data_IF_771597341639
#
_entry.id   IF_771597341639
#
_cell.length_a   1.000
_cell.length_b   1.000
_cell.length_c   1.000
_cell.angle_alpha   90.00
_cell.angle_beta   90.00
_cell.angle_gamma   90.00
#
_symmetry.space_group_name_H-M   'P 1'
#
loop_
_entity.id
_entity.type
_entity.pdbx_description
1 polymer ?
#
# COMPACT_ATOMS: atom_id res chain seq x y z
N UNK A 1 -16.76 -11.39 -7.78
CA UNK A 1 -16.14 -10.74 -6.70
C UNK A 1 -15.01 -9.69 -7.17
N UNK A 2 -14.29 -9.98 -8.87
CA UNK A 2 -13.45 -8.96 -9.38
C UNK A 2 -14.55 -7.80 -9.49
N UNK A 3 -15.34 -7.62 -10.15
CA UNK A 3 -16.05 -6.79 -10.24
C UNK A 3 -16.01 -5.60 -9.24
N UNK A 4 -16.48 -6.15 -8.09
CA UNK A 4 -16.65 -5.36 -7.26
C UNK A 4 -15.23 -4.78 -6.67
N UNK A 5 -13.72 -5.30 -7.10
CA UNK A 5 -12.49 -4.72 -6.34
C UNK A 5 -12.72 -3.83 -7.45
N UNK A 6 -12.65 -4.21 -8.86
CA UNK A 6 -12.27 -2.80 -9.82
C UNK A 6 -12.88 -1.66 -9.25
N UNK A 7 -14.23 -1.59 -9.23
CA UNK A 7 -15.15 -0.88 -8.41
C UNK A 7 -14.65 0.39 -7.30
N UNK A 8 -13.91 -0.21 -6.59
CA UNK A 8 -13.26 0.37 -5.34
C UNK A 8 -12.02 1.35 -5.87
N UNK A 9 -11.58 0.79 -6.68
CA UNK A 9 -10.15 1.64 -7.39
C UNK A 9 -10.97 2.76 -8.60
N UNK A 10 -11.95 2.96 -8.57
CA UNK A 10 -12.85 3.57 -9.54
C UNK A 10 -12.67 5.63 -9.06
N UNK A 11 -12.63 5.25 -7.94
CA UNK A 11 -12.74 6.81 -6.97
C UNK A 11 -11.37 7.48 -6.76
N UNK A 12 -10.26 6.25 -7.09
CA UNK A 12 -8.69 6.86 -6.74
C UNK A 12 -8.09 7.17 -8.43
N UNK A 13 -8.63 6.39 -9.52
CA UNK A 13 -8.62 7.30 -10.70
C UNK A 13 -9.30 8.65 -11.29
N UNK A 14 -10.12 8.70 -10.37
CA UNK A 14 -10.86 10.08 -10.48
C UNK A 14 -10.03 11.41 -9.56
N UNK A 15 -9.37 10.95 -8.74
CA UNK A 15 -8.84 11.66 -8.04
C UNK A 15 -7.63 12.88 -8.55
N UNK A 16 -8.07 14.42 -8.06
CA UNK A 16 -6.99 15.07 -9.08
C UNK A 16 -5.46 15.18 -7.53
N UNK A 17 -4.93 16.11 -8.10
CA UNK A 17 -3.71 16.66 -7.56
C UNK A 17 -2.51 15.63 -7.85
N UNK A 18 -1.23 16.45 -6.95
CA UNK A 18 -0.09 15.44 -6.73
C UNK A 18 -0.60 13.73 -6.18
N UNK A 19 -1.08 13.67 -5.18
CA UNK A 19 -1.03 12.46 -4.38
C UNK A 19 -2.07 11.78 -5.58
N UNK A 20 -3.07 12.05 -6.03
CA UNK A 20 -4.21 12.09 -7.08
C UNK A 20 -3.52 11.04 -8.38
N UNK A 21 -2.21 11.92 -8.61
CA UNK A 21 -1.27 11.41 -9.58
C UNK A 21 -0.70 9.65 -9.21
N UNK A 22 -0.08 9.89 -8.04
CA UNK A 22 0.88 8.80 -7.85
C UNK A 22 -0.01 7.47 -7.68
N UNK A 23 -0.96 7.72 -7.05
CA UNK A 23 -2.47 6.93 -6.28
C UNK A 23 -2.94 6.06 -7.93
N UNK A 24 -3.23 7.08 -8.86
CA UNK A 24 -3.68 6.84 -10.00
C UNK A 24 -2.53 5.46 -10.75
N UNK A 25 -1.20 5.72 -10.69
CA UNK A 25 -0.66 4.81 -11.70
C UNK A 25 -0.66 3.46 -11.13
N UNK A 26 -0.44 3.50 -9.73
CA UNK A 26 -0.90 2.39 -8.51
C UNK A 26 -2.25 1.78 -8.52
N UNK A 27 -3.12 2.22 -8.73
CA UNK A 27 -4.82 1.82 -9.44
C UNK A 27 -4.71 1.39 -10.49
N UNK A 28 -3.99 1.95 -11.58
CA UNK A 28 -4.32 1.81 -13.04
C UNK A 28 -3.21 -0.17 -12.97
N UNK A 29 -1.99 -0.26 -12.38
CA UNK A 29 -1.54 -1.70 -12.64
C UNK A 29 -2.51 -2.34 -11.06
N UNK A 30 -2.90 -2.35 -10.24
CA UNK A 30 -3.51 -3.15 -9.69
C UNK A 30 -4.85 -3.97 -10.40
N UNK A 31 -5.39 -2.60 -11.58
CA UNK A 31 -6.64 -3.04 -11.60
C UNK A 31 -6.53 -3.76 -12.32
N UNK A 32 -5.45 -3.24 -14.02
CA UNK A 32 -4.80 -4.79 -14.83
C UNK A 32 -4.61 -5.49 -13.99
N UNK A 33 -4.01 -5.74 -13.39
CA UNK A 33 -3.18 -7.09 -12.75
C UNK A 33 -4.54 -7.80 -12.25
N UNK A 34 -5.54 -7.46 -11.78
CA UNK A 34 -6.39 -8.13 -10.78
C UNK A 34 -7.67 -8.39 -12.01
N UNK A 35 -7.28 -7.76 -13.25
CA UNK A 35 -8.13 -8.16 -14.76
C UNK A 35 -7.52 -9.32 -15.17
N UNK A 36 -6.36 -9.64 -15.77
CA UNK A 36 -5.31 -10.74 -16.02
C UNK A 36 -5.87 -11.91 -15.11
N UNK A 37 -5.91 -11.28 -13.63
CA UNK A 37 -5.96 -12.72 -12.80
C UNK A 37 -7.13 -13.61 -12.54
N UNK A 38 -8.16 -12.47 -13.19
CA UNK A 38 -9.69 -13.22 -13.80
C UNK A 38 -9.83 -13.86 -14.86
N UNK A 39 -9.08 -13.50 -16.04
CA UNK A 39 -9.30 -13.89 -17.15
C UNK A 39 -8.31 -15.21 -17.08
N UNK A 40 -7.27 -15.39 -16.40
CA UNK A 40 -6.29 -16.50 -16.15
C UNK A 40 -7.16 -17.50 -14.95
N UNK A 41 -7.90 -16.80 -14.16
CA UNK A 41 -8.61 -18.15 -13.42
C UNK A 41 -9.47 -18.47 -13.70
N UNK A 42 -10.35 -18.01 -14.83
CA UNK A 42 -11.32 -18.32 -15.56
C UNK A 42 -11.14 -19.09 -16.40
N UNK A 43 -9.97 -19.27 -17.17
CA UNK A 43 -9.64 -20.48 -18.13
C UNK A 43 -8.49 -21.22 -17.48
N UNK A 44 -7.60 -21.17 -16.82
CA UNK A 44 -6.79 -21.97 -16.21
C UNK A 44 -7.59 -22.59 -14.91
N UNK A 45 -8.13 -22.40 -14.21
CA UNK A 45 -9.14 -23.14 -13.23
C UNK A 45 -9.93 -24.28 -13.80
N UNK A 46 -10.64 -24.32 -14.89
CA UNK A 46 -11.67 -25.21 -15.80
C UNK A 46 -10.51 -26.13 -16.03
N UNK A 47 -9.38 -25.56 -16.53
CA UNK A 47 -8.64 -26.19 -17.37
C UNK A 47 -7.76 -27.43 -16.49
N UNK A 48 -7.27 -26.70 -15.48
CA UNK A 48 -6.69 -27.65 -13.83
C UNK A 48 -7.56 -28.73 -13.62
N UNK A 49 -9.10 -28.20 -13.41
CA UNK A 49 -9.95 -29.16 -12.85
C UNK A 49 -10.18 -29.76 -13.53
N UNK A 50 -10.07 -30.05 -15.02
CA UNK A 50 -10.65 -30.80 -16.23
C UNK A 50 -9.28 -32.08 -16.56
N UNK A 51 -7.94 -31.04 -16.34
CA UNK A 51 -6.91 -32.27 -16.48
C UNK A 51 -6.40 -32.84 -14.82
N UNK A 52 -6.63 -32.65 -13.91
CA UNK A 52 -5.89 -32.67 -12.58
C UNK A 52 -7.08 -33.64 -11.70
N UNK A 53 -7.98 -33.26 -12.09
CA UNK A 53 -9.21 -34.46 -11.45
C UNK A 53 -9.44 -35.53 -12.08
N UNK A 54 -8.75 -36.36 -12.29
CA UNK A 54 -8.70 -38.10 -11.99
C UNK A 54 -9.97 -38.28 -11.44
N UNK A 55 -10.90 -38.62 -12.49
CA UNK A 55 -12.41 -39.11 -11.94
C UNK A 55 -12.40 -40.32 -10.61
N UNK A 56 -12.75 -38.92 -9.79
CA UNK A 56 -12.20 -40.01 -8.39
C UNK A 56 -13.74 -40.74 -8.17
N UNK A 57 -13.19 -41.87 -7.98
CA UNK A 57 -14.72 -42.62 -7.64
C UNK A 57 -15.55 -42.19 -6.25
N UNK A 58 -16.54 -42.12 -5.57
CA UNK A 58 -17.87 -41.66 -4.51
C UNK A 58 -16.88 -41.59 -3.35
N UNK A 59 -16.33 -40.55 -3.03
CA UNK A 59 -15.24 -40.86 -2.04
C UNK A 59 -16.27 -41.22 -0.80
N UNK A 60 -16.14 -42.33 0.13
CA UNK A 60 -16.09 -42.95 1.21
C UNK A 60 -15.43 -41.98 2.32
N UNK A 61 -16.12 -41.62 3.14
CA UNK A 61 -15.72 -40.27 3.63
C UNK A 61 -15.04 -41.27 4.90
N UNK A 62 -13.18 -41.54 4.29
CA UNK A 62 -12.38 -41.93 5.10
C UNK A 62 -11.81 -40.49 6.15
N UNK A 63 -12.92 -40.20 6.82
CA UNK A 63 -13.12 -38.79 7.69
C UNK A 63 -12.39 -39.15 9.22
N UNK A 64 -11.10 -39.86 9.16
CA UNK A 64 -10.14 -40.07 10.20
C UNK A 64 -8.90 -40.59 10.21
N UNK A 65 -8.04 -40.16 9.74
CA UNK A 65 -7.25 -39.83 10.02
C UNK A 65 -5.99 -38.78 9.16
N UNK A 66 -5.28 -37.96 9.87
CA UNK A 66 -4.45 -36.77 10.09
C UNK A 66 -5.45 -35.65 9.79
N UNK A 67 -5.02 -34.89 9.24
CA UNK A 67 -5.30 -33.36 8.68
C UNK A 67 -7.01 -33.43 8.70
N UNK A 68 -8.14 -34.53 8.11
CA UNK A 68 -9.44 -35.18 7.81
C UNK A 68 -10.20 -34.41 9.12
N UNK A 69 -9.75 -35.37 10.40
CA UNK A 69 -10.14 -35.05 11.96
C UNK A 69 -9.74 -33.32 12.04
N UNK A 70 -8.91 -32.94 12.19
CA UNK A 70 -8.55 -31.83 12.21
C UNK A 70 -9.39 -30.74 11.81
N UNK A 71 -9.76 -30.83 10.45
CA UNK A 71 -10.44 -30.21 9.40
C UNK A 71 -11.70 -30.16 10.27
N UNK A 72 -12.56 -31.25 10.45
CA UNK A 72 -13.64 -31.33 11.25
C UNK A 72 -14.35 -30.99 12.34
N UNK A 73 -12.89 -31.39 13.34
CA UNK A 73 -13.09 -30.17 14.40
C UNK A 73 -12.66 -28.84 14.08
N UNK A 74 -12.10 -28.25 13.61
CA UNK A 74 -12.35 -27.07 13.61
C UNK A 74 -13.44 -26.42 12.72
N UNK A 75 -14.04 -27.10 11.58
CA UNK A 75 -15.28 -27.02 11.04
C UNK A 75 -16.58 -26.90 12.25
N UNK A 76 -16.62 -27.94 12.64
CA UNK A 76 -17.51 -28.47 14.12
C UNK A 76 -17.27 -26.96 15.28
N UNK A 77 -15.98 -26.36 15.77
CA UNK A 77 -15.93 -25.34 16.41
C UNK A 77 -16.44 -23.96 15.53
N UNK A 78 -15.84 -23.95 14.45
CA UNK A 78 -16.22 -22.64 13.91
C UNK A 78 -18.10 -22.57 14.01
N UNK A 79 -18.90 -23.60 13.45
CA UNK A 79 -20.18 -23.97 13.79
C UNK A 79 -20.90 -23.47 15.10
N UNK A 80 -19.94 -24.16 16.28
CA UNK A 80 -20.38 -23.56 17.51
C UNK A 80 -20.31 -22.46 17.89
N UNK A 81 -19.01 -21.62 17.69
CA UNK A 81 -18.87 -20.65 17.93
C UNK A 81 -19.92 -19.59 17.14
N UNK A 82 -20.15 -19.75 15.29
CA UNK A 82 -21.25 -18.98 14.93
C UNK A 82 -22.53 -19.32 15.44
N UNK A 83 -22.57 -20.22 16.02
CA UNK A 83 -24.23 -20.38 16.72
C UNK A 83 -24.08 -19.55 18.07
N UNK A 84 -23.14 -19.18 19.10
CA UNK A 84 -22.93 -18.82 20.06
C UNK A 84 -23.12 -17.02 19.80
N UNK A 85 -22.37 -16.76 18.44
CA UNK A 85 -22.05 -15.12 18.06
C UNK A 85 -23.90 -14.58 17.69
N UNK A 86 -24.25 -15.77 16.34
CA UNK A 86 -25.74 -15.51 16.21
C UNK A 86 -26.68 -15.35 17.65
N UNK A 87 -26.52 -16.37 18.25
CA UNK A 87 -27.56 -16.08 19.79
C UNK A 87 -27.11 -15.00 20.49
N UNK A 88 -26.43 -14.49 20.70
CA UNK A 88 -25.81 -12.98 21.45
C UNK A 88 -26.07 -12.00 20.28
N UNK A 89 -26.92 -11.81 20.07
CA UNK A 89 -26.51 -10.88 18.25
C UNK A 89 -26.37 -9.27 19.19
N UNK A 90 -27.06 -9.23 19.89
CA UNK A 90 -27.42 -7.42 20.93
C UNK A 90 -25.69 -7.39 21.69
N UNK A 91 -24.93 -8.52 21.91
CA UNK A 91 -23.70 -8.11 22.24
C UNK A 91 -22.70 -8.20 21.02
N UNK A 92 -23.07 -8.90 19.74
CA UNK A 92 -22.02 -9.07 18.58
C UNK A 92 -22.27 -7.61 18.00
N UNK A 93 -23.79 -6.92 18.37
CA UNK A 93 -23.94 -5.70 17.23
C UNK A 93 -23.82 -4.93 18.11
N UNK A 94 -23.28 -4.91 19.39
CA UNK A 94 -22.38 -3.54 20.59
C UNK A 94 -20.74 -3.62 20.04
N UNK A 95 -20.39 -4.63 19.81
CA UNK A 95 -19.11 -5.06 19.42
C UNK A 95 -18.80 -4.19 18.31
N UNK A 96 -19.44 -4.60 17.02
CA UNK A 96 -19.29 -4.45 16.38
C UNK A 96 -19.14 -2.87 16.16
N UNK A 97 -20.38 -2.02 16.87
CA UNK A 97 -20.45 -0.80 16.97
C UNK A 97 -18.90 0.30 18.04
N UNK A 98 -18.34 -0.61 19.07
CA UNK A 98 -17.45 -0.64 19.53
C UNK A 98 -16.25 -0.77 18.72
N UNK A 99 -16.22 -1.31 17.59
CA UNK A 99 -14.76 -1.87 16.73
C UNK A 99 -14.66 -0.21 15.54
N UNK A 100 -16.14 -0.32 15.42
CA UNK A 100 -16.13 0.75 14.01
C UNK A 100 -16.01 2.59 14.50
N UNK A 101 -16.69 2.61 16.18
CA UNK A 101 -16.23 3.95 16.96
C UNK A 101 -14.77 3.84 17.29
N UNK A 102 -13.98 2.85 17.62
CA UNK A 102 -12.83 3.22 17.54
C UNK A 102 -11.70 2.89 16.71
N UNK A 103 -12.75 1.83 15.93
CA UNK A 103 -11.76 2.57 14.17
C UNK A 103 -11.79 3.90 14.08
N UNK A 104 -12.71 5.05 13.79
CA UNK A 104 -13.21 6.25 13.39
C UNK A 104 -12.21 7.39 14.39
N UNK A 105 -12.56 6.49 16.22
CA UNK A 105 -11.06 7.24 16.76
C UNK A 105 -9.76 7.53 16.48
N UNK A 106 -9.73 5.92 16.02
CA UNK A 106 -8.26 5.93 15.46
C UNK A 106 -7.99 7.06 14.60
N UNK A 107 -8.56 6.76 13.39
CA UNK A 107 -8.27 7.50 12.21
C UNK A 107 -8.11 8.94 12.66
N UNK A 108 -8.93 9.86 13.32
CA UNK A 108 -8.84 10.95 13.85
C UNK A 108 -7.52 11.20 14.21
N UNK A 109 -6.70 10.37 15.25
CA UNK A 109 -5.85 10.68 16.36
C UNK A 109 -4.76 10.46 15.30
N UNK A 110 -4.54 9.68 14.50
CA UNK A 110 -3.29 9.50 13.65
C UNK A 110 -3.09 11.30 12.96
N UNK A 111 -1.97 11.68 12.78
CA UNK A 111 -1.58 12.90 11.57
C UNK A 111 -1.44 12.43 10.58
N UNK A 112 -1.92 13.25 9.60
CA UNK A 112 -1.97 13.04 8.37
C UNK A 112 -0.51 13.86 7.65
N UNK A 113 0.17 12.74 7.90
CA UNK A 113 1.76 13.12 7.22
C UNK A 113 1.42 13.08 5.29
N UNK A 114 2.04 13.91 4.95
CA UNK A 114 1.84 13.95 3.34
C UNK A 114 3.02 13.70 2.57
N UNK A 115 3.58 12.59 3.10
CA UNK A 115 5.01 11.93 2.47
C UNK A 115 6.26 11.68 3.64
N UNK A 116 6.73 11.25 4.38
CA UNK A 116 8.06 10.96 5.01
C UNK A 116 9.15 11.56 4.33
N UNK A 117 9.73 12.78 4.92
CA UNK A 117 10.89 13.36 4.01
C UNK A 117 11.77 12.10 3.24
N UNK A 118 11.76 11.87 2.34
CA UNK A 118 12.97 10.97 2.06
C UNK A 118 14.40 11.79 1.74
N UNK A 119 15.26 11.22 2.05
CA UNK A 119 16.60 12.12 2.32
C UNK A 119 16.93 11.37 1.06
N UNK A 120 17.23 12.32 -0.59
CA UNK A 120 17.39 11.95 -2.05
C UNK A 120 19.06 12.18 -1.90
N UNK A 121 19.93 12.44 -0.52
CA UNK A 121 20.87 13.10 -0.56
C UNK A 121 21.84 14.05 -1.71
N UNK A 122 20.51 15.09 -1.41
CA UNK A 122 20.97 16.64 -1.98
C UNK A 122 20.48 17.29 -0.53
N UNK A 123 21.62 18.07 -0.35
CA UNK A 123 21.86 19.00 0.86
C UNK A 123 21.32 20.65 0.13
N UNK A 124 20.21 20.86 0.08
CA UNK A 124 19.44 21.92 -0.66
C UNK A 124 19.99 23.20 0.47
N UNK A 125 20.99 23.84 0.27
CA UNK A 125 21.63 25.14 1.43
C UNK A 125 20.93 26.43 0.29
N UNK A 126 20.74 27.13 0.95
CA UNK A 126 19.85 28.26 0.93
C UNK A 126 21.02 29.73 1.47
N UNK A 127 21.84 29.70 0.37
CA UNK A 127 22.65 31.46 1.43
C UNK A 127 21.83 32.81 0.79
N UNK A 128 20.86 33.02 1.60
CA UNK A 128 20.44 34.85 1.79
C UNK A 128 21.71 35.51 1.82
N UNK A 129 21.96 35.79 0.83
CA UNK A 129 23.11 37.65 1.00
C UNK A 129 22.35 38.60 0.91
N UNK A 130 22.28 39.47 2.08
CA UNK A 130 21.85 40.90 2.35
C UNK A 130 22.02 41.63 1.56
N UNK A 131 20.80 41.93 1.35
CA UNK A 131 21.02 43.24 -0.15
C UNK A 131 21.17 44.37 -0.18
N UNK A 132 22.02 44.84 1.37
CA UNK A 132 23.17 45.18 1.57
C UNK A 132 24.46 45.74 0.84
N UNK A 133 25.17 44.55 0.23
CA UNK A 133 25.94 44.60 -0.37
C UNK A 133 26.09 44.54 -2.03
N UNK A 134 24.80 45.52 -2.40
CA UNK A 134 24.78 45.69 -3.43
C UNK A 134 25.87 47.18 -3.98
N UNK A 135 27.17 47.36 -3.69
CA UNK A 135 28.14 48.07 -3.37
C UNK A 135 29.21 47.28 -4.23
N UNK A 136 29.32 47.69 -5.57
CA UNK A 136 30.26 47.56 -6.84
C UNK A 136 31.91 47.57 -6.34
N UNK A 137 32.29 47.72 -4.97
CA UNK A 137 33.29 47.40 -4.46
C UNK A 137 33.89 45.49 -4.31
N UNK A 138 32.72 44.82 -3.96
CA UNK A 138 32.54 43.47 -3.69
C UNK A 138 33.37 42.08 -4.85
N UNK A 139 32.51 43.08 -6.35
CA UNK A 139 33.14 42.65 -7.39
C UNK A 139 35.07 42.26 -7.69
N UNK A 140 35.38 43.33 -7.07
CA UNK A 140 36.77 43.53 -7.01
C UNK A 140 37.34 42.87 -6.08
N UNK A 141 36.69 42.84 -4.83
CA UNK A 141 37.22 41.64 -3.73
C UNK A 141 37.00 39.78 -4.37
N UNK A 142 36.01 39.21 -4.65
CA UNK A 142 35.53 38.39 -5.77
C UNK A 142 37.17 37.79 -6.65
N UNK A 143 37.18 39.37 -7.33
CA UNK A 143 38.01 39.30 -8.54
C UNK A 143 39.81 38.89 -8.18
N UNK A 144 40.01 39.24 -7.00
CA UNK A 144 41.00 39.50 -6.66
C UNK A 144 41.45 37.84 -5.40
N UNK A 145 40.50 37.32 -5.39
CA UNK A 145 40.65 36.08 -4.19
C UNK A 145 41.00 35.17 -5.80
N UNK A 146 40.18 35.25 -6.71
CA UNK A 146 40.30 34.46 -7.73
C UNK A 146 41.92 34.41 -8.30
N UNK A 147 41.65 35.66 -8.56
CA UNK A 147 43.68 35.83 -8.92
C UNK A 147 44.67 35.07 -8.42
N UNK A 148 44.86 35.25 -6.89
CA UNK A 148 45.35 34.54 -6.10
C UNK A 148 45.95 33.19 -5.71
N UNK A 149 44.55 32.89 -5.76
CA UNK A 149 44.53 31.15 -5.88
C UNK A 149 44.84 30.42 -6.86
N UNK A 150 44.83 31.53 -8.29
CA UNK A 150 45.29 31.33 -9.48
C UNK A 150 47.32 31.01 -9.37
N UNK A 151 47.48 32.14 -9.09
CA UNK A 151 49.13 32.34 -8.79
C UNK A 151 49.31 30.73 -7.74
N UNK A 152 48.70 30.59 -6.80
CA UNK A 152 49.39 29.54 -6.38
C UNK A 152 49.11 28.15 -6.84
N UNK A 153 48.09 27.66 -7.80
CA UNK A 153 48.30 26.86 -8.05
C UNK A 153 49.03 26.70 -9.59
N UNK A 154 50.26 27.59 -10.01
CA UNK A 154 50.97 27.77 -11.36
C UNK A 154 52.72 27.55 -10.97
N UNK A 155 52.87 27.51 -9.80
CA UNK A 155 54.02 27.32 -9.05
C UNK A 155 55.02 25.78 -8.38
N UNK A 156 55.26 25.45 -9.60
CA UNK A 156 55.70 23.58 -9.05
C UNK A 156 56.31 23.27 -10.47
#
# INVERSE_FOLDING_TARGET
>A
MSLSLVAVFLPLLLMGGLPGRLLREFAVTLSVAIGISLAVSLTLTPMMCGWLLKSGKPHQPTRNRGFGRLLVAVQGGYGKSLKWVLKHSRLTGLVVLGTIALSVWLYISIPKTFFPEQDTGVLMGGIQADQSNLLPGDARQAAGLYEDHSRRSGGG
#
